data_IF_439547025227
#
_entry.id   IF_439547025227
#
_cell.length_a   1.000
_cell.length_b   1.000
_cell.length_c   1.000
_cell.angle_alpha   90.00
_cell.angle_beta   90.00
_cell.angle_gamma   90.00
#
_symmetry.space_group_name_H-M   'P 1'
#
loop_
_entity.id
_entity.type
_entity.pdbx_description
1 polymer ?
#
# COMPACT_ATOMS: atom_id res chain seq x y z
N UNK A 1 5.23 10.68 -3.02
CA UNK A 1 4.42 9.85 -1.89
C UNK A 1 3.11 10.56 -2.48
N UNK A 2 2.93 12.15 -3.51
CA UNK A 2 2.43 12.34 -3.91
C UNK A 2 1.24 11.45 -4.61
N UNK A 3 1.57 11.59 -5.82
CA UNK A 3 1.02 10.24 -6.43
C UNK A 3 0.77 9.03 -6.18
N UNK A 4 1.03 7.70 -5.17
CA UNK A 4 1.05 6.66 -4.47
C UNK A 4 -0.15 7.25 -3.73
N UNK A 5 -0.19 8.43 -3.43
CA UNK A 5 -1.80 8.79 -2.42
C UNK A 5 -3.03 9.17 -3.05
N UNK A 6 -2.50 9.81 -4.35
CA UNK A 6 -3.45 9.32 -5.30
C UNK A 6 -4.49 8.44 -5.78
N UNK A 7 -3.19 7.33 -6.08
CA UNK A 7 -3.65 6.19 -6.67
C UNK A 7 -4.34 5.41 -5.56
N UNK A 8 -3.35 5.36 -4.51
CA UNK A 8 -4.79 4.61 -2.95
C UNK A 8 -6.08 5.28 -3.17
N UNK A 9 -6.21 6.67 -3.34
CA UNK A 9 -7.46 7.56 -2.89
C UNK A 9 -8.62 6.97 -4.31
N UNK A 10 -7.84 7.28 -5.00
CA UNK A 10 -8.51 6.62 -6.79
C UNK A 10 -9.23 4.96 -7.00
N UNK A 11 -7.95 4.19 -5.91
CA UNK A 11 -8.91 2.57 -5.46
C UNK A 11 -9.50 2.39 -4.26
N UNK A 12 -10.14 3.93 -3.71
CA UNK A 12 -11.20 3.63 -2.74
C UNK A 12 -10.48 3.05 -1.54
N UNK A 13 -9.13 2.62 -1.63
CA UNK A 13 -8.06 2.38 0.05
C UNK A 13 -8.57 3.09 0.78
N UNK A 14 -9.38 3.02 2.11
CA UNK A 14 -9.76 2.86 3.32
C UNK A 14 -8.85 2.52 4.19
N UNK A 15 -8.90 2.74 5.60
CA UNK A 15 -8.11 2.56 7.04
C UNK A 15 -8.39 0.89 6.84
N UNK A 16 -9.33 -0.07 7.06
CA UNK A 16 -9.28 -1.02 7.32
C UNK A 16 -8.35 -1.97 5.70
N UNK A 17 -8.91 -1.64 4.38
CA UNK A 17 -8.45 -1.86 3.24
C UNK A 17 -6.87 -1.49 3.14
N UNK A 18 -5.94 -0.48 3.82
CA UNK A 18 -4.68 -0.44 4.10
C UNK A 18 -4.19 -1.34 4.72
N UNK A 19 -4.94 -1.81 5.75
CA UNK A 19 -4.12 -3.21 6.55
C UNK A 19 -4.48 -4.38 5.80
N UNK A 20 -4.96 -4.46 4.65
CA UNK A 20 -5.13 -5.68 4.01
C UNK A 20 -4.03 -5.62 2.80
N UNK A 21 -3.51 -4.73 2.61
CA UNK A 21 -2.21 -4.55 1.25
C UNK A 21 -1.19 -5.80 2.06
N UNK A 22 -0.68 -6.46 0.71
CA UNK A 22 0.11 -7.28 0.64
C UNK A 22 1.26 -6.47 -0.37
N UNK A 23 1.94 -7.22 -0.78
CA UNK A 23 3.37 -6.55 -1.77
C UNK A 23 2.55 -6.69 -3.50
N UNK A 24 1.99 -8.06 -3.37
CA UNK A 24 1.05 -8.68 -5.05
C UNK A 24 0.37 -7.36 -4.98
N UNK A 25 -0.39 -6.94 -4.12
CA UNK A 25 -1.62 -6.06 -4.39
C UNK A 25 -0.82 -4.57 -4.74
N UNK A 26 0.39 -4.50 -4.02
CA UNK A 26 1.06 -3.08 -4.47
C UNK A 26 1.82 -3.03 -6.02
N UNK A 27 2.38 -3.97 -6.21
CA UNK A 27 2.65 -4.21 -7.85
C UNK A 27 1.61 -4.64 -8.58
N UNK A 28 1.02 -5.43 -8.52
CA UNK A 28 -0.27 -5.66 -9.77
C UNK A 28 -1.23 -4.55 -9.75
N UNK A 29 -1.97 -3.92 -9.04
CA UNK A 29 -2.99 -3.03 -9.01
C UNK A 29 -2.45 -1.30 -9.00
N UNK A 30 -1.62 -1.18 -8.19
CA UNK A 30 -0.66 0.29 -8.07
C UNK A 30 0.61 -0.04 -9.01
N UNK A 31 0.62 -0.85 -10.10
CA UNK A 31 2.33 -0.37 -10.81
C UNK A 31 3.58 -0.04 -9.87
N UNK A 32 3.54 -0.51 -8.55
CA UNK A 32 4.39 -0.36 -8.09
C UNK A 32 5.66 -1.23 -7.60
N UNK A 33 6.88 -0.86 -8.45
CA UNK A 33 8.10 -1.70 -7.90
C UNK A 33 8.67 -2.64 -6.95
N UNK A 34 8.77 -3.70 -6.49
CA UNK A 34 8.89 -4.55 -6.00
C UNK A 34 9.85 -4.18 -4.85
N UNK A 35 10.72 -3.14 -4.61
CA UNK A 35 11.87 -2.30 -3.42
C UNK A 35 10.52 -1.65 -2.74
N UNK A 36 9.96 -0.46 -3.74
CA UNK A 36 9.34 0.22 -2.93
C UNK A 36 8.14 -0.88 -2.10
N UNK A 37 7.39 -1.36 -3.00
CA UNK A 37 6.32 -2.16 -2.16
C UNK A 37 6.78 -2.46 -0.84
N UNK A 38 7.83 -3.57 -1.24
CA UNK A 38 8.36 -4.30 0.42
C UNK A 38 8.42 -3.07 1.42
N UNK A 39 8.86 -1.53 1.50
CA UNK A 39 8.99 -0.89 2.28
C UNK A 39 7.57 -0.24 2.62
N UNK A 40 6.77 -0.44 1.81
CA UNK A 40 5.36 0.41 2.02
C UNK A 40 4.98 -0.83 2.66
N UNK A 41 4.69 -1.82 2.66
CA UNK A 41 4.00 -3.23 3.88
C UNK A 41 5.05 -3.70 5.28
N UNK A 42 6.22 -2.95 5.04
CA UNK A 42 6.84 -2.81 5.96
C UNK A 42 6.27 -2.06 7.46
N UNK A 43 6.07 -0.53 6.50
CA UNK A 43 5.12 0.30 7.46
C UNK A 43 3.85 -0.29 7.77
N UNK A 44 3.00 -0.23 6.96
CA UNK A 44 1.75 -1.14 7.04
C UNK A 44 2.00 -1.89 8.33
N UNK A 45 2.82 -2.94 8.63
CA UNK A 45 2.66 -3.99 9.34
C UNK A 45 3.12 -3.75 10.88
N UNK A 46 3.81 -2.60 10.85
CA UNK A 46 4.50 -1.59 11.53
C UNK A 46 2.73 -0.99 12.57
N UNK A 47 2.20 -0.49 11.63
CA UNK A 47 0.44 0.35 12.00
C UNK A 47 -0.33 -0.61 12.52
N UNK A 48 -0.02 -1.90 12.21
CA UNK A 48 -1.19 -3.03 12.82
C UNK A 48 -1.04 -3.40 14.02
N UNK A 49 0.65 -3.17 14.52
CA UNK A 49 1.07 -3.37 15.55
C UNK A 49 0.62 -2.31 16.71
N UNK A 50 0.14 -1.10 16.78
CA UNK A 50 -0.30 -0.20 16.94
C UNK A 50 -1.69 -0.29 17.61
#
# INVERSE_FOLDING_TARGET
>A
CQDLAEDFRSQEIDGQALLLLKEEHLMSALNIKLGPALKICAKINLLKET
#
